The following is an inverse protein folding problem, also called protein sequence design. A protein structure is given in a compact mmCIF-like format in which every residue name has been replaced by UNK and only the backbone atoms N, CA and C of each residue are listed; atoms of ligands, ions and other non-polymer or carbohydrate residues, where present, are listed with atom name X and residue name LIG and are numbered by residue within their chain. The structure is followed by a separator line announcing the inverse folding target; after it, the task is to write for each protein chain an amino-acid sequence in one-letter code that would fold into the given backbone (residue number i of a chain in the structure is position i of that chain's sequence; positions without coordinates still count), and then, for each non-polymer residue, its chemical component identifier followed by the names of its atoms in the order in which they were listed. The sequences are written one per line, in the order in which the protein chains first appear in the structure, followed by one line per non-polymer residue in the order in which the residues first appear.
data_IF_865679585477
#
_entry.id   IF_865679585477
#
_cell.length_a   1.000
_cell.length_b   1.000
_cell.length_c   1.000
_cell.angle_alpha   90.00
_cell.angle_beta   90.00
_cell.angle_gamma   90.00
#
_symmetry.space_group_name_H-M   'P 1'
#
loop_
_entity.id
_entity.type
_entity.pdbx_description
1 polymer ?
#
# COMPACT_ATOMS: atom_id res chain seq x y z
N UNK A 1 -6.69 -8.46 -15.55
CA UNK A 1 -7.24 -7.52 -15.95
C UNK A 1 -7.31 -5.84 -14.80
N UNK A 2 -6.21 -5.22 -15.07
CA UNK A 2 -6.23 -4.04 -14.34
C UNK A 2 -7.22 -2.98 -14.29
N UNK A 3 -8.08 -3.21 -15.55
CA UNK A 3 -9.48 -2.31 -15.66
C UNK A 3 -10.74 -2.51 -14.72
N UNK A 4 -10.59 -3.50 -13.77
CA UNK A 4 -11.13 -4.26 -12.57
C UNK A 4 -10.91 -3.45 -11.07
N UNK A 5 -9.91 -3.31 -11.23
CA UNK A 5 -8.89 -2.67 -9.59
C UNK A 5 -8.79 -1.13 -10.09
N UNK A 6 -8.91 -0.82 -10.26
CA UNK A 6 -8.29 0.68 -10.83
C UNK A 6 -9.81 1.24 -10.61
N UNK A 7 -10.85 0.87 -10.80
CA UNK A 7 -11.83 2.33 -10.36
C UNK A 7 -12.12 1.84 -8.85
N UNK A 8 -12.05 0.54 -8.54
CA UNK A 8 -12.04 0.21 -6.91
C UNK A 8 -11.06 0.82 -6.79
N UNK A 9 -9.55 0.88 -6.79
CA UNK A 9 -8.53 1.85 -6.09
C UNK A 9 -9.18 3.23 -6.00
N UNK A 10 -9.77 3.78 -7.42
CA UNK A 10 -10.59 5.07 -7.22
C UNK A 10 -11.32 5.75 -6.34
N UNK A 11 -12.30 4.86 -6.25
CA UNK A 11 -13.75 4.62 -5.48
C UNK A 11 -13.33 4.73 -3.97
N UNK A 12 -12.38 4.07 -3.49
CA UNK A 12 -11.72 3.57 -2.02
C UNK A 12 -11.16 5.20 -1.88
N UNK A 13 -10.23 6.02 -2.62
CA UNK A 13 -9.72 6.84 -2.59
C UNK A 13 -10.69 7.99 -2.21
N UNK A 14 -11.57 8.16 -2.69
CA UNK A 14 -13.01 8.96 -2.66
C UNK A 14 -13.79 8.65 -1.25
N UNK A 15 -13.51 7.23 -1.40
CA UNK A 15 -13.93 6.92 0.49
C UNK A 15 -13.45 7.51 1.51
N UNK A 16 -11.93 7.17 1.44
CA UNK A 16 -10.45 7.90 1.72
C UNK A 16 -10.92 9.05 2.47
N UNK A 17 -10.89 10.27 1.15
CA UNK A 17 -10.62 11.36 1.29
C UNK A 17 -12.60 12.24 1.84
N UNK A 18 -13.29 11.38 2.14
CA UNK A 18 -14.44 11.83 2.78
C UNK A 18 -14.34 11.50 4.18
N UNK A 19 -14.04 10.38 4.82
CA UNK A 19 -13.35 9.92 6.33
C UNK A 19 -12.72 10.97 7.16
N UNK A 20 -13.31 11.06 8.33
CA UNK A 20 -12.33 11.95 9.22
C UNK A 20 -11.05 11.63 10.12
N UNK A 21 -9.74 12.22 9.36
CA UNK A 21 -8.00 11.75 9.69
C UNK A 21 -8.05 12.10 11.17
N UNK A 22 -8.92 11.44 11.85
CA UNK A 22 -8.22 11.79 13.11
C UNK A 22 -7.66 10.28 13.91
N UNK A 23 -6.54 10.98 14.46
CA UNK A 23 -5.84 9.89 15.49
C UNK A 23 -6.20 10.03 16.71
N UNK A 24 -7.11 8.74 17.38
CA UNK A 24 -7.30 8.72 18.88
C UNK A 24 -6.72 7.59 19.02
N UNK A 25 -5.34 7.89 19.75
CA UNK A 25 -4.48 6.68 20.71
C UNK A 25 -4.15 5.36 19.48
N UNK A 26 -4.93 4.53 20.23
CA UNK A 26 -4.56 2.83 19.52
C UNK A 26 -5.69 2.19 18.71
N UNK A 27 -6.95 3.50 18.56
CA UNK A 27 -7.67 3.28 17.25
C UNK A 27 -7.49 2.48 16.58
N UNK A 28 -8.34 1.68 15.85
CA UNK A 28 -8.11 1.21 14.54
C UNK A 28 -9.42 1.98 13.89
N UNK A 29 -9.27 3.31 12.94
CA UNK A 29 -10.24 3.77 12.60
C UNK A 29 -10.79 3.43 11.32
N UNK A 30 -11.92 4.12 10.60
CA UNK A 30 -12.80 3.54 9.08
C UNK A 30 -10.88 4.04 8.20
N UNK A 31 -10.83 5.26 8.11
CA UNK A 31 -9.89 5.97 7.61
C UNK A 31 -8.84 4.78 6.95
N UNK A 32 -8.12 4.40 8.77
CA UNK A 32 -7.20 3.38 8.55
C UNK A 32 -7.13 2.01 8.07
N UNK A 33 -8.67 1.21 7.91
CA UNK A 33 -9.09 0.14 7.31
C UNK A 33 -9.47 0.31 5.88
N UNK A 34 -9.81 1.65 5.30
CA UNK A 34 -10.00 2.45 4.10
C UNK A 34 -8.37 2.42 3.42
N UNK A 35 -7.32 3.01 4.10
CA UNK A 35 -6.38 2.84 3.53
C UNK A 35 -5.72 1.33 3.54
N UNK A 36 -5.81 0.58 4.39
CA UNK A 36 -5.33 -0.93 4.03
C UNK A 36 -5.84 -1.55 2.73
N UNK A 37 -7.38 -1.33 2.53
CA UNK A 37 -7.95 -1.66 1.25
C UNK A 37 -7.25 -0.95 -0.11
N UNK A 38 -7.47 0.37 0.40
CA UNK A 38 -6.44 1.10 -1.01
C UNK A 38 -5.10 0.15 -1.47
N UNK A 39 -4.77 -0.15 -0.59
CA UNK A 39 -3.05 -0.90 -0.48
C UNK A 39 -3.03 -2.84 -0.96
N UNK A 40 -4.31 -2.98 -1.09
CA UNK A 40 -4.09 -4.20 -0.70
C UNK A 40 -5.16 -4.27 -2.23
N UNK A 41 -5.83 -3.39 -3.26
CA UNK A 41 -6.44 -3.17 -4.10
C UNK A 41 -5.47 -2.92 -5.13
N UNK A 42 -4.38 -1.96 -4.77
CA UNK A 42 -3.20 -1.74 -5.49
C UNK A 42 -2.58 -2.79 -5.66
N UNK A 43 -2.41 -3.54 -4.50
CA UNK A 43 -1.53 -5.29 -4.87
C UNK A 43 -2.02 -5.94 -6.03
N UNK A 44 -3.51 -6.05 -5.99
CA UNK A 44 -4.39 -6.47 -7.21
C UNK A 44 -4.23 -5.68 -8.65
N UNK A 45 -3.85 -4.90 -8.45
CA UNK A 45 -3.58 -3.91 -9.73
C UNK A 45 -2.20 -4.61 -10.08
N UNK A 46 -1.47 -4.48 -9.71
CA UNK A 46 0.17 -4.88 -10.04
C UNK A 46 0.20 -6.43 -10.20
N UNK A 47 -0.57 -7.41 -9.59
CA UNK A 47 -0.93 -8.48 -9.99
C UNK A 47 -1.47 -8.87 -11.37
N UNK A 48 -2.41 -7.90 -11.48
CA UNK A 48 -3.10 -8.12 -13.04
C UNK A 48 -2.48 -7.49 -13.73
N UNK A 49 -1.62 -6.61 -13.94
CA UNK A 49 -0.23 -6.35 -14.56
C UNK A 49 0.83 -7.12 -15.03
N UNK A 50 0.88 -8.53 -14.19
CA UNK A 50 1.86 -9.37 -14.04
C UNK A 50 3.44 -8.63 -13.30
N UNK A 51 2.49 -7.11 -13.00
CA UNK A 51 3.67 -6.30 -12.21
C UNK A 51 4.82 -5.31 -13.93
N UNK A 52 4.15 -5.62 -14.47
CA UNK A 52 4.87 -4.87 -15.67
C UNK A 52 4.24 -3.19 -15.86
N UNK A 53 4.34 -2.80 -15.13
CA UNK A 53 3.92 -1.04 -14.74
C UNK A 53 3.59 -0.03 -15.82
N UNK A 54 4.49 -0.60 -16.65
CA UNK A 54 3.83 -0.01 -17.90
C UNK A 54 2.54 -0.03 -18.40
N UNK A 55 1.87 -0.95 -17.96
CA UNK A 55 0.89 -1.29 -18.59
C UNK A 55 -0.70 -0.45 -17.79
N UNK A 56 -0.14 0.08 -16.84
CA UNK A 56 -0.99 0.73 -15.86
C UNK A 56 -1.42 2.33 -16.55
N UNK A 57 0.00 2.87 -17.35
CA UNK A 57 -0.32 4.53 -17.53
C UNK A 57 -1.59 4.79 -18.55
N UNK A 58 -1.83 3.65 -19.69
CA UNK A 58 -2.75 4.32 -20.49
C UNK A 58 -4.11 4.02 -20.02
N UNK A 59 -4.74 3.88 -18.63
CA UNK A 59 -5.81 3.77 -17.81
C UNK A 59 -6.92 4.79 -18.12
N UNK A 60 -7.77 4.91 -18.22
CA UNK A 60 -8.78 6.22 -17.92
C UNK A 60 -8.78 6.80 -16.47
N UNK A 61 -8.82 6.11 -15.47
CA UNK A 61 -8.86 6.74 -14.23
C UNK A 61 -7.30 7.11 -13.61
N UNK A 62 -6.47 6.94 -14.17
CA UNK A 62 -5.02 7.34 -13.84
C UNK A 62 -4.62 8.65 -13.36
N UNK A 63 -5.54 9.48 -13.83
CA UNK A 63 -5.18 10.91 -13.70
C UNK A 63 -6.19 10.94 -12.55
N UNK A 64 -7.18 10.66 -12.61
CA UNK A 64 -7.80 10.82 -11.01
C UNK A 64 -7.38 10.19 -9.96
N UNK A 65 -7.04 8.71 -10.09
CA UNK A 65 -6.02 8.66 -8.77
C UNK A 65 -4.78 8.81 -8.60
N UNK A 66 -4.39 9.93 -9.35
CA UNK A 66 -3.12 10.91 -9.10
C UNK A 66 -3.34 11.53 -8.56
N UNK A 67 -4.90 12.54 -9.24
CA UNK A 67 -5.16 13.73 -8.38
C UNK A 67 -5.33 13.53 -6.97
N UNK A 68 -6.23 12.34 -6.32
CA UNK A 68 -7.06 11.83 -5.77
C UNK A 68 -5.95 11.51 -4.28
N UNK A 69 -4.90 10.97 -4.91
CA UNK A 69 -3.08 10.90 -3.86
C UNK A 69 -2.62 11.94 -3.66
N UNK A 70 -2.49 12.72 -4.45
CA UNK A 70 -1.93 13.96 -4.54
C UNK A 70 -2.88 14.87 -3.57
N UNK A 71 -4.27 14.94 -3.66
CA UNK A 71 -4.76 16.32 -1.98
C UNK A 71 -4.66 14.89 -0.86
N UNK A 72 -4.34 13.41 -1.01
CA UNK A 72 -4.28 12.72 0.17
C UNK A 72 -3.24 12.37 0.98
N UNK A 73 -1.78 13.01 0.24
CA UNK A 73 -0.82 12.55 0.34
C UNK A 73 -0.30 12.62 1.66
N UNK A 74 -0.25 13.38 2.82
CA UNK A 74 0.09 13.68 3.73
C UNK A 74 -0.55 12.41 4.74
N UNK A 75 -1.75 11.95 4.40
CA UNK A 75 -2.40 10.79 5.42
C UNK A 75 -2.05 9.40 4.68
N UNK A 76 -1.74 9.67 3.18
CA UNK A 76 -1.17 8.19 2.78
C UNK A 76 -0.05 8.07 3.57
N UNK A 77 1.29 9.51 3.48
CA UNK A 77 2.23 9.06 4.17
C UNK A 77 1.95 8.50 5.40
N UNK A 78 1.45 9.25 6.39
CA UNK A 78 0.85 9.01 7.66
C UNK A 78 0.37 7.54 7.92
N UNK A 79 -0.10 7.17 6.80
CA UNK A 79 -0.38 5.60 6.78
C UNK A 79 0.32 4.64 6.85
N UNK A 80 1.44 4.97 5.73
CA UNK A 80 2.49 4.11 5.38
C UNK A 80 3.46 4.20 6.74
N UNK A 81 3.83 5.05 7.55
CA UNK A 81 4.56 5.36 8.24
C UNK A 81 4.23 4.49 9.81
N UNK A 82 2.55 4.61 10.15
CA UNK A 82 2.10 4.01 11.33
C UNK A 82 1.27 2.59 11.14
N UNK A 83 1.62 2.09 9.81
CA UNK A 83 0.76 0.84 9.61
C UNK A 83 1.40 -0.18 9.92
N UNK A 84 3.05 -0.49 10.11
CA UNK A 84 3.39 -1.94 10.63
C UNK A 84 3.25 -1.76 12.31
N UNK A 85 3.72 -0.46 12.94
CA UNK A 85 3.61 -0.55 14.27
C UNK A 85 2.05 -0.58 14.84
N UNK A 86 0.86 0.21 13.88
CA UNK A 86 -0.36 -0.72 14.50
C UNK A 86 -0.59 -1.89 14.44
N UNK A 87 -0.18 -2.60 13.41
CA UNK A 87 -0.63 -3.80 13.15
C UNK A 87 0.64 -4.99 13.94
N UNK A 88 1.40 -4.22 14.22
CA UNK A 88 2.09 -4.76 15.96
C UNK A 88 1.46 -5.07 16.84
N UNK A 89 1.25 -3.76 17.55
CA UNK A 89 0.77 -3.61 18.80
C UNK A 89 -0.43 -3.52 18.91
N UNK A 90 -1.75 -3.58 18.00
CA UNK A 90 -3.45 -4.15 18.24
C UNK A 90 -3.65 -5.28 17.73
N UNK A 91 -3.25 -5.74 16.61
CA UNK A 91 -3.66 -6.86 16.44
C UNK A 91 -3.37 -7.91 15.97
N UNK A 92 -2.79 -9.01 16.64
CA UNK A 92 -2.28 -9.82 16.35
C UNK A 92 -3.19 -11.12 15.43
N UNK A 93 -4.46 -10.26 14.95
CA UNK A 93 -5.64 -11.14 14.25
C UNK A 93 -5.50 -11.09 12.69
N UNK A 94 -4.26 -10.09 12.11
CA UNK A 94 -4.63 -9.54 10.67
C UNK A 94 -3.19 -10.40 9.76
N UNK A 95 -3.66 -11.10 8.78
CA UNK A 95 -2.77 -11.92 8.18
C UNK A 95 -1.29 -11.65 7.74
N UNK A 96 -0.34 -12.43 7.77
CA UNK A 96 0.99 -11.57 7.28
C UNK A 96 0.76 -11.50 5.85
N UNK A 97 -0.03 -12.48 5.32
CA UNK A 97 -0.14 -12.14 3.56
C UNK A 97 -0.78 -10.86 3.37
N UNK A 98 -2.16 -10.27 4.29
CA UNK A 98 -2.61 -8.69 3.96
C UNK A 98 -1.78 -7.52 4.33
N UNK A 99 -0.50 -7.79 5.27
CA UNK A 99 0.63 -6.87 5.86
C UNK A 99 1.43 -7.06 4.53
N UNK A 100 1.71 -7.90 3.87
CA UNK A 100 2.59 -8.24 2.64
C UNK A 100 2.16 -7.38 1.73
N UNK A 101 0.48 -7.97 1.07
CA UNK A 101 -0.40 -7.32 0.29
C UNK A 101 -0.16 -5.69 0.57
N UNK A 102 -0.60 -5.31 1.68
CA UNK A 102 -0.23 -3.44 1.68
C UNK A 102 1.03 -3.02 1.33
N UNK A 103 2.45 -3.65 1.64
CA UNK A 103 3.65 -3.23 1.59
C UNK A 103 3.81 -3.11 -0.07
N UNK A 104 3.24 -4.72 -0.51
CA UNK A 104 2.95 -4.82 -2.47
C UNK A 104 2.47 -3.52 -3.25
N UNK A 105 1.71 -2.93 -2.53
CA UNK A 105 0.37 -2.05 -2.96
C UNK A 105 1.31 -0.61 -3.21
N UNK A 106 1.63 -0.48 -1.79
CA UNK A 106 2.44 1.05 -1.56
C UNK A 106 3.72 0.68 -3.26
N UNK A 107 4.18 -0.12 -3.12
CA UNK A 107 5.29 -0.70 -4.33
C UNK A 107 4.63 -0.01 -5.77
N UNK A 108 3.46 -0.83 -5.98
CA UNK A 108 2.47 -0.14 -7.17
C UNK A 108 2.06 1.04 -7.23
N UNK A 109 1.84 1.43 -6.26
CA UNK A 109 1.82 3.31 -6.27
C UNK A 109 2.85 3.71 -6.25
N UNK A 110 4.30 3.14 -6.22
CA UNK A 110 5.78 4.33 -6.07
C UNK A 110 5.65 4.25 -7.62
N UNK A 111 6.13 2.40 -7.70
CA UNK A 111 6.44 2.33 -9.13
C UNK A 111 5.89 2.26 -10.37
N UNK A 112 4.39 1.96 -10.09
CA UNK A 112 3.34 1.75 -10.77
C UNK A 112 3.05 2.95 -11.71
N UNK A 113 2.93 4.38 -10.85
CA UNK A 113 2.20 5.31 -11.17
C UNK A 113 3.30 6.12 -11.29
N UNK A 114 4.66 6.30 -11.46
CA UNK A 114 6.13 6.53 -11.53
C UNK A 114 5.79 7.25 -13.33
N UNK A 115 6.79 8.50 -13.23
CA UNK A 115 7.02 8.92 -14.93
C UNK A 115 5.10 9.24 -15.56
N UNK A 116 4.04 9.53 -14.61
CA UNK A 116 3.03 9.68 -15.23
C UNK A 116 3.14 11.25 -15.74
N UNK A 117 3.74 12.16 -14.72
CA UNK A 117 3.99 13.72 -14.70
C UNK A 117 4.66 14.54 -13.53
N UNK A 118 5.93 14.74 -13.74
CA UNK A 118 6.67 15.50 -13.04
C UNK A 118 6.47 16.11 -11.54
N UNK A 119 5.12 16.17 -11.59
CA UNK A 119 4.35 17.04 -10.25
C UNK A 119 3.72 15.75 -9.53
N UNK A 120 3.30 14.76 -10.54
CA UNK A 120 2.90 13.39 -9.44
C UNK A 120 4.61 12.90 -8.65
N UNK A 121 5.39 12.37 -9.60
CA UNK A 121 6.30 11.93 -9.35
C UNK A 121 7.02 12.81 -7.97
N UNK A 122 6.89 14.22 -8.18
CA UNK A 122 7.44 14.78 -6.57
C UNK A 122 6.34 14.23 -5.38
N UNK A 123 4.92 13.85 -5.61
CA UNK A 123 4.51 13.38 -4.83
C UNK A 123 4.64 12.12 -4.58
N UNK A 124 5.44 11.15 -5.52
CA UNK A 124 5.91 9.81 -5.18
C UNK A 124 7.22 9.91 -4.41
N UNK A 125 8.00 10.51 -4.77
CA UNK A 125 9.46 10.80 -3.58
C UNK A 125 9.13 10.88 -2.29
N UNK A 126 8.04 12.26 -1.82
CA UNK A 126 7.69 11.97 -0.75
C UNK A 126 7.33 11.12 0.41
N UNK A 127 6.51 10.36 -0.58
CA UNK A 127 5.73 8.99 -0.04
C UNK A 127 7.37 7.65 0.04
N UNK A 128 7.80 7.63 -0.81
CA UNK A 128 8.21 6.62 -1.19
C UNK A 128 10.09 6.23 -0.29
N UNK A 129 10.95 7.05 0.25
CA UNK A 129 12.08 6.75 1.09
C UNK A 129 12.44 6.75 2.23
N UNK A 130 11.55 7.46 3.40
CA UNK A 130 12.00 7.05 4.27
C UNK A 130 10.66 6.32 5.35
N UNK A 131 9.57 6.12 4.54
CA UNK A 131 8.27 5.79 5.13
C UNK A 131 8.58 3.95 5.06
N UNK A 132 8.82 3.29 3.39
CA UNK A 132 8.59 2.78 3.05
C UNK A 132 10.37 1.76 3.58
N UNK A 133 11.16 2.16 3.47
CA UNK A 133 12.21 1.89 4.39
C UNK A 133 12.16 1.31 6.12
N UNK A 134 11.82 2.34 6.90
CA UNK A 134 10.90 1.70 8.06
C UNK A 134 10.16 0.61 8.28
N UNK A 135 9.17 0.68 7.21
CA UNK A 135 8.11 -0.57 6.64
C UNK A 135 9.11 -1.81 6.81
N UNK A 136 9.72 -1.44 5.91
CA UNK A 136 10.68 -2.82 5.34
C UNK A 136 11.59 -3.61 6.88
N UNK A 137 11.90 -2.49 7.63
CA UNK A 137 13.19 -2.61 8.35
C UNK A 137 12.06 -3.36 9.58
N UNK A 138 10.59 -2.86 10.23
CA UNK A 138 9.22 -3.41 10.78
C UNK A 138 9.25 -5.01 10.51
N UNK A 139 9.04 -5.21 9.09
CA UNK A 139 8.94 -6.53 8.55
C UNK A 139 10.37 -7.61 8.68
N UNK A 140 11.02 -7.16 8.11
CA UNK A 140 12.94 -7.92 8.82
C UNK A 140 12.61 -8.35 10.41
N UNK A 141 12.57 -7.21 11.19
CA UNK A 141 12.36 -7.56 12.78
C UNK A 141 11.54 -8.57 12.85
N UNK A 142 10.08 -9.15 12.52
CA UNK A 142 9.18 -9.63 12.56
C UNK A 142 9.32 -11.09 11.91
N UNK A 143 10.45 -11.11 10.92
CA UNK A 143 10.41 -12.15 10.37
C UNK A 143 11.95 -12.73 11.46
N UNK A 144 12.72 -12.29 11.48
CA UNK A 144 13.74 -12.63 12.64
C UNK A 144 13.54 -12.88 13.70
N UNK A 145 12.96 -12.02 14.33
CA UNK A 145 12.46 -12.22 15.76
C UNK A 145 11.58 -13.68 15.81
N UNK A 146 10.74 -14.01 14.65
CA UNK A 146 9.45 -14.86 15.22
C UNK A 146 8.29 -14.10 15.72
N UNK A 147 8.17 -12.77 15.98
CA UNK A 147 6.97 -12.35 16.23
C UNK A 147 5.58 -12.83 15.55
N UNK A 148 5.81 -13.04 14.41
CA UNK A 148 4.84 -13.30 13.66
C UNK A 148 5.27 -14.57 12.55
N UNK A 149 4.29 -15.83 13.56
CA UNK A 149 5.42 -17.08 12.48
C UNK A 149 4.61 -17.17 11.34
N UNK A 150 3.66 -16.98 10.67
CA UNK A 150 3.02 -17.23 9.89
C UNK A 150 3.27 -16.33 8.41
N UNK A 151 4.64 -15.59 8.48
CA UNK A 151 5.09 -14.59 7.63
C UNK A 151 6.35 -16.38 7.11
N UNK A 152 6.84 -17.13 7.97
CA UNK A 152 7.49 -18.31 7.25
C UNK A 152 6.92 -19.19 6.38
N UNK A 153 5.38 -19.33 6.37
CA UNK A 153 4.67 -19.96 5.68
C UNK A 153 4.21 -19.51 4.27
N UNK A 154 5.22 -19.21 3.63
CA UNK A 154 5.14 -18.75 2.17
C UNK A 154 3.83 -19.18 1.22
N UNK A 155 3.40 -17.80 0.67
CA UNK A 155 2.61 -18.46 -0.67
C UNK A 155 2.84 -19.05 -1.61
N UNK A 156 2.37 -20.07 -2.54
CA UNK A 156 2.83 -20.63 -3.68
C UNK A 156 2.46 -19.55 -4.73
N UNK A 157 3.44 -19.19 -5.73
CA UNK A 157 3.34 -18.65 -7.11
C UNK A 157 3.88 -17.03 -7.20
N UNK A 158 4.11 -16.05 -6.05
CA UNK A 158 4.68 -15.06 -6.13
C UNK A 158 6.21 -14.84 -6.29
N UNK A 159 6.31 -13.73 -7.23
CA UNK A 159 7.83 -14.02 -8.29
C UNK A 159 8.51 -12.83 -7.06
N UNK A 160 9.94 -13.75 -7.53
CA UNK A 160 10.79 -13.33 -6.65
C UNK A 160 11.07 -11.87 -6.11
N UNK A 161 11.15 -11.24 -6.95
CA UNK A 161 11.11 -10.11 -6.72
C UNK A 161 10.48 -8.77 -5.60
N UNK A 162 9.59 -9.51 -5.11
CA UNK A 162 9.14 -9.20 -3.65
C UNK A 162 9.47 -9.78 -2.45
N UNK A 163 10.85 -9.02 -1.94
CA UNK A 163 11.59 -9.26 -1.01
C UNK A 163 11.28 -9.81 0.14
N UNK A 164 9.97 -9.37 0.59
CA UNK A 164 9.29 -9.54 2.37
C UNK A 164 8.57 -11.07 1.55
N UNK A 165 9.12 -11.80 1.22
CA UNK A 165 8.50 -13.14 1.21
C UNK A 165 9.35 -14.26 1.24
N UNK A 166 10.78 -13.92 1.41
CA UNK A 166 11.78 -14.82 1.68
C UNK A 166 12.07 -14.90 2.97
#
# INVERSE_FOLDING_TARGET
MCRKHLPKVKQLLTSFEREPKEIRGREIKVWFLTGEEIFKTLFLVGQSVEWRYTKIKDHSDVSEICSKVTANKVWLESFISVYPNFRINFDLTCSADDICKVRSGIDVLIKGFSGISPQFDKVLENINEEEVHEFDRCLKIWVETGHRPDFRNKPSGLLQDHWWWF
#
